data_IF_555180882109
#
_entry.id   IF_555180882109
#
_cell.length_a   1.000
_cell.length_b   1.000
_cell.length_c   1.000
_cell.angle_alpha   90.00
_cell.angle_beta   90.00
_cell.angle_gamma   90.00
#
_symmetry.space_group_name_H-M   'P 1'
#
loop_
_entity.id
_entity.type
_entity.pdbx_description
1 polymer ?
#
# COMPACT_ATOMS: atom_id res chain seq x y z
N UNK A 1 26.50 -17.93 -17.16
CA UNK A 1 26.70 -16.96 -16.07
C UNK A 1 25.93 -17.32 -14.98
N UNK A 2 26.57 -17.11 -14.13
CA UNK A 2 26.25 -17.60 -12.27
C UNK A 2 25.17 -16.68 -12.11
N UNK A 3 23.88 -16.81 -12.03
CA UNK A 3 22.53 -15.93 -11.73
C UNK A 3 22.81 -15.64 -10.42
N UNK A 4 22.70 -14.71 -9.20
CA UNK A 4 22.72 -14.72 -8.30
C UNK A 4 21.70 -13.31 -7.37
N UNK A 5 20.68 -13.26 -6.86
CA UNK A 5 20.63 -12.72 -5.84
C UNK A 5 20.65 -12.62 -4.50
N UNK A 6 20.18 -11.30 -4.34
CA UNK A 6 20.87 -10.94 -2.58
C UNK A 6 19.94 -9.92 -1.94
N UNK A 7 19.29 -10.12 -0.85
CA UNK A 7 18.59 -9.92 0.22
C UNK A 7 18.89 -8.91 0.85
N UNK A 8 18.84 -7.35 0.26
CA UNK A 8 19.20 -6.32 1.04
C UNK A 8 18.77 -5.77 2.37
N UNK A 9 17.37 -6.86 2.67
CA UNK A 9 16.94 -5.96 4.18
C UNK A 9 17.51 -7.49 4.91
N UNK A 10 18.13 -7.87 4.07
CA UNK A 10 19.17 -9.40 5.74
C UNK A 10 20.45 -7.87 5.74
N UNK A 11 20.66 -8.29 4.49
CA UNK A 11 21.94 -7.57 4.77
C UNK A 11 22.16 -5.96 5.49
N UNK A 12 20.72 -5.34 5.59
CA UNK A 12 20.61 -4.03 6.29
C UNK A 12 20.87 -4.79 7.80
N UNK A 13 19.92 -5.46 8.32
CA UNK A 13 19.68 -6.00 9.22
C UNK A 13 21.10 -6.67 10.04
N UNK A 14 21.84 -7.22 9.08
CA UNK A 14 23.43 -7.54 10.00
C UNK A 14 24.29 -6.39 10.24
N UNK A 15 24.14 -5.13 9.19
CA UNK A 15 25.01 -4.22 9.58
C UNK A 15 24.36 -2.81 10.39
N UNK A 16 22.87 -3.30 10.37
CA UNK A 16 22.05 -2.07 11.56
C UNK A 16 23.08 -1.65 12.85
N UNK A 17 24.03 -2.41 13.32
CA UNK A 17 24.80 -2.55 14.98
C UNK A 17 25.85 -1.40 14.37
N UNK A 18 26.51 -1.39 13.27
CA UNK A 18 27.51 -0.56 12.67
C UNK A 18 27.28 0.85 12.50
N UNK A 19 27.27 2.15 13.63
CA UNK A 19 27.40 3.02 13.82
C UNK A 19 28.07 4.08 12.07
N UNK A 20 29.30 3.40 11.79
CA UNK A 20 29.93 3.45 10.60
C UNK A 20 29.58 3.57 9.26
N UNK A 21 28.43 2.47 9.30
CA UNK A 21 27.81 1.83 8.32
C UNK A 21 26.34 2.69 7.98
N UNK A 22 25.93 3.68 9.02
CA UNK A 22 24.39 3.97 8.95
C UNK A 22 23.89 4.73 7.97
N UNK A 23 25.06 5.11 6.98
CA UNK A 23 24.44 6.03 5.49
C UNK A 23 23.99 4.60 4.85
N UNK A 24 24.70 3.47 4.76
CA UNK A 24 24.42 2.23 3.59
C UNK A 24 23.05 1.72 4.63
N UNK A 25 22.89 1.97 5.42
CA UNK A 25 21.73 1.06 6.51
C UNK A 25 20.18 2.20 6.09
N UNK A 26 20.37 3.11 6.07
CA UNK A 26 19.45 4.05 5.69
C UNK A 26 18.89 4.51 4.16
N UNK A 27 19.97 4.51 3.50
CA UNK A 27 20.26 4.07 1.98
C UNK A 27 19.14 2.59 1.76
N UNK A 28 19.36 1.69 2.26
CA UNK A 28 18.76 0.72 2.13
C UNK A 28 17.09 0.84 2.62
N UNK A 29 17.19 1.01 3.62
CA UNK A 29 16.16 1.54 4.50
C UNK A 29 15.14 2.39 3.74
N UNK A 30 15.39 2.99 3.16
CA UNK A 30 14.98 4.40 2.40
C UNK A 30 14.39 3.67 1.10
N UNK A 31 15.01 2.69 0.34
CA UNK A 31 14.89 1.98 -0.68
C UNK A 31 13.81 1.34 -0.53
N UNK A 32 13.56 0.31 0.63
CA UNK A 32 12.51 -0.78 0.75
C UNK A 32 11.05 0.12 1.90
N UNK A 33 11.25 1.47 1.92
CA UNK A 33 9.77 1.71 2.17
C UNK A 33 9.58 2.94 0.74
N UNK A 34 10.19 2.91 0.04
CA UNK A 34 9.52 3.73 -1.26
C UNK A 34 9.26 2.31 -1.79
N UNK A 35 9.58 1.10 -2.29
CA UNK A 35 9.23 0.20 -2.90
C UNK A 35 8.36 -0.41 -1.93
N UNK A 36 8.03 -0.52 -0.74
CA UNK A 36 6.77 -0.83 -0.39
C UNK A 36 5.57 -0.06 -0.55
N UNK A 37 5.70 1.56 -0.63
CA UNK A 37 4.35 2.19 -1.02
C UNK A 37 4.17 2.11 -2.25
N UNK A 38 5.50 1.98 -3.35
CA UNK A 38 5.01 1.79 -4.46
C UNK A 38 3.93 1.04 -4.93
N UNK A 39 4.64 -0.39 -3.88
CA UNK A 39 3.34 -1.62 -4.26
C UNK A 39 2.54 -1.78 -3.68
N UNK A 40 1.93 -1.19 -2.63
CA UNK A 40 0.56 -0.58 -2.00
C UNK A 40 0.03 0.07 -2.27
N UNK A 41 0.24 1.09 -3.48
CA UNK A 41 -0.26 2.24 -4.56
C UNK A 41 -0.78 1.48 -5.68
N UNK A 42 0.12 0.29 -6.14
CA UNK A 42 0.12 -0.45 -6.99
C UNK A 42 -1.17 -1.16 -6.75
N UNK A 43 -1.61 -1.83 -5.49
CA UNK A 43 -2.69 -2.67 -4.76
C UNK A 43 -3.79 -1.95 -4.97
N UNK A 44 -3.73 -0.83 -4.74
CA UNK A 44 -5.05 -0.10 -4.81
C UNK A 44 -5.58 0.56 -6.18
N UNK A 45 -4.55 0.49 -7.31
CA UNK A 45 -5.08 0.29 -8.99
C UNK A 45 -5.67 -0.75 -8.92
N UNK A 46 -5.23 -1.95 -8.55
CA UNK A 46 -6.00 -3.47 -8.59
C UNK A 46 -7.42 -3.71 -8.32
N UNK A 47 -7.45 -2.85 -6.47
CA UNK A 47 -8.74 -3.16 -6.22
C UNK A 47 -9.48 -2.01 -6.91
N UNK A 48 -9.39 -0.97 -7.17
CA UNK A 48 -10.39 -0.03 -7.89
C UNK A 48 -10.64 -0.98 -9.37
N UNK A 49 -9.51 -1.19 -10.15
CA UNK A 49 -9.83 -2.02 -11.44
C UNK A 49 -11.02 -2.85 -11.35
N UNK A 50 -11.00 -3.79 -10.01
CA UNK A 50 -11.81 -4.87 -9.73
C UNK A 50 -12.98 -4.50 -9.41
N UNK A 51 -13.39 -3.17 -9.10
CA UNK A 51 -14.94 -2.65 -8.65
C UNK A 51 -15.18 -1.92 -10.01
N UNK A 52 -14.40 -1.77 -11.56
CA UNK A 52 -15.05 -1.98 -12.48
C UNK A 52 -15.35 -2.77 -13.23
N UNK A 53 -14.81 -3.82 -13.05
CA UNK A 53 -14.71 -5.15 -13.86
C UNK A 53 -16.23 -5.52 -13.19
N UNK A 54 -16.23 -5.96 -11.70
CA UNK A 54 -17.54 -6.56 -11.21
C UNK A 54 -18.74 -5.62 -11.39
N UNK A 55 -18.75 -4.35 -11.98
CA UNK A 55 -19.72 -3.35 -11.51
C UNK A 55 -20.93 -3.68 -12.45
N UNK A 56 -20.71 -4.67 -13.69
CA UNK A 56 -21.78 -5.21 -14.21
C UNK A 56 -22.68 -6.30 -13.78
N UNK A 57 -21.92 -6.61 -12.97
CA UNK A 57 -22.40 -8.20 -12.01
C UNK A 57 -23.30 -7.98 -10.86
N UNK A 58 -24.50 -8.14 -10.65
CA UNK A 58 -25.22 -7.13 -9.51
C UNK A 58 -25.31 -8.00 -8.46
N UNK A 59 -24.83 -9.28 -8.46
CA UNK A 59 -24.45 -10.26 -7.09
C UNK A 59 -22.80 -10.18 -7.15
N UNK A 60 -21.84 -10.11 -7.83
CA UNK A 60 -20.27 -9.29 -7.42
C UNK A 60 -20.53 -7.82 -7.04
N UNK A 61 -20.98 -7.00 -7.21
CA UNK A 61 -20.86 -5.64 -7.00
C UNK A 61 -21.46 -5.83 -5.25
N UNK A 62 -23.06 -6.14 -5.32
CA UNK A 62 -23.48 -6.57 -3.95
C UNK A 62 -22.67 -7.09 -2.67
N UNK A 63 -21.75 -8.14 -2.95
CA UNK A 63 -20.79 -8.83 -2.24
C UNK A 63 -19.46 -8.15 -2.12
N UNK A 64 -19.05 -7.77 -2.97
CA UNK A 64 -18.14 -7.43 -3.38
C UNK A 64 -16.78 -5.90 -3.28
N UNK A 65 -18.07 -4.88 -3.67
CA UNK A 65 -17.67 -3.62 -4.10
C UNK A 65 -17.50 -3.32 -2.84
N UNK A 66 -18.07 -3.41 -1.65
CA UNK A 66 -17.56 -2.33 -0.58
C UNK A 66 -16.56 -2.88 0.48
N UNK A 67 -16.18 -4.28 0.76
CA UNK A 67 -14.46 -4.94 0.50
C UNK A 67 -13.77 -4.19 0.49
N UNK A 68 -13.91 -4.66 -1.11
CA UNK A 68 -12.68 -3.46 -2.28
C UNK A 68 -12.11 -2.14 -2.62
N UNK A 69 -13.43 -1.52 -1.78
CA UNK A 69 -13.09 -0.02 -1.50
C UNK A 69 -12.94 0.26 -0.32
N UNK A 70 -12.82 -0.69 0.84
CA UNK A 70 -12.78 -0.11 2.14
C UNK A 70 -10.55 -0.57 1.90
N UNK A 71 -10.81 -1.68 1.25
CA UNK A 71 -9.30 -1.94 0.68
C UNK A 71 -8.61 -1.16 0.31
N UNK A 72 -8.73 -0.60 -1.24
CA UNK A 72 -8.34 0.45 -1.73
C UNK A 72 -8.10 2.03 -0.82
N UNK A 73 -9.61 2.42 -0.01
CA UNK A 73 -8.74 3.43 0.79
C UNK A 73 -7.71 3.10 1.95
N UNK A 74 -8.29 2.38 2.60
CA UNK A 74 -7.41 2.19 3.50
C UNK A 74 -6.05 2.11 3.07
N UNK A 75 -5.89 0.72 2.36
CA UNK A 75 -4.13 1.30 1.67
C UNK A 75 -3.83 2.23 0.73
N UNK A 76 -4.36 2.71 0.20
CA UNK A 76 -4.13 4.33 -0.27
C UNK A 76 -4.05 5.55 0.91
N UNK A 77 -4.42 5.63 1.89
CA UNK A 77 -4.50 5.97 3.02
C UNK A 77 -2.93 5.38 4.03
N UNK A 78 -3.17 4.37 3.87
CA UNK A 78 -1.63 3.48 4.41
C UNK A 78 -0.29 4.23 3.74
N UNK A 79 -0.05 3.95 2.32
CA UNK A 79 0.78 4.00 1.41
C UNK A 79 1.07 5.86 1.76
N UNK A 80 0.28 7.13 2.02
CA UNK A 80 0.08 8.31 1.80
C UNK A 80 0.30 8.92 3.15
N UNK A 81 -0.28 8.17 4.05
CA UNK A 81 0.07 8.57 5.58
C UNK A 81 1.43 9.13 6.03
N UNK A 82 1.62 10.81 6.28
CA UNK A 82 2.48 11.50 6.26
C UNK A 82 3.35 11.57 8.22
N UNK A 83 2.17 10.47 8.90
CA UNK A 83 2.57 10.29 10.46
C UNK A 83 3.33 9.09 10.62
N UNK A 84 3.86 8.14 9.69
CA UNK A 84 3.89 6.44 9.61
C UNK A 84 5.32 6.22 10.29
N UNK A 85 5.33 6.25 11.57
CA UNK A 85 7.02 5.99 12.48
C UNK A 85 7.94 4.92 11.68
N UNK A 86 7.00 4.09 11.38
CA UNK A 86 7.87 2.60 10.91
C UNK A 86 8.42 3.07 9.69
N UNK A 87 7.60 3.44 8.61
CA UNK A 87 8.23 3.19 6.99
C UNK A 87 8.98 4.80 7.04
N UNK A 88 8.77 5.61 7.83
CA UNK A 88 8.87 7.04 7.44
C UNK A 88 8.19 7.87 6.07
N UNK A 89 7.58 9.29 6.30
CA UNK A 89 6.88 10.35 5.28
C UNK A 89 7.94 9.80 3.99
N UNK A 90 7.39 9.04 3.03
CA UNK A 90 8.29 9.11 1.84
C UNK A 90 8.19 10.04 0.73
N UNK A 91 7.17 11.06 1.04
CA UNK A 91 6.48 12.37 0.26
C UNK A 91 5.91 11.84 -1.06
N UNK A 92 4.95 10.64 -0.95
CA UNK A 92 4.40 10.18 -2.01
C UNK A 92 3.13 11.48 -2.43
N UNK A 93 2.64 11.98 -1.73
CA UNK A 93 1.94 13.09 -2.03
C UNK A 93 2.70 14.65 -2.34
N UNK A 94 3.83 14.64 -2.52
CA UNK A 94 4.60 15.74 -2.80
C UNK A 94 4.27 16.48 -4.08
N UNK A 95 3.85 15.65 -4.87
CA UNK A 95 3.36 16.62 -6.35
C UNK A 95 1.97 16.58 -6.69
N UNK A 96 0.88 16.65 -5.55
CA UNK A 96 -0.57 17.16 -5.47
C UNK A 96 -0.49 18.74 -5.59
N UNK A 97 -1.41 19.15 -6.28
CA UNK A 97 -1.99 20.13 -6.17
C UNK A 97 -2.68 20.63 -5.20
N UNK A 98 -3.25 21.80 -5.16
CA UNK A 98 -4.36 22.17 -3.87
C UNK A 98 -5.51 21.24 -3.80
N UNK A 99 -5.98 21.71 -4.97
CA UNK A 99 -7.30 20.74 -5.59
C UNK A 99 -6.94 19.11 -4.85
N UNK A 100 -6.17 18.90 -5.73
CA UNK A 100 -5.41 17.81 -5.11
C UNK A 100 -5.48 16.99 -3.64
N UNK A 101 -5.06 18.20 -3.04
CA UNK A 101 -4.63 18.38 -1.42
C UNK A 101 -6.41 17.93 -0.50
N UNK A 102 -7.00 18.63 -1.58
CA UNK A 102 -8.32 18.86 -0.67
C UNK A 102 -9.14 17.42 -1.55
N UNK A 103 -8.97 16.96 -2.31
CA UNK A 103 -9.62 15.34 -2.39
C UNK A 103 -8.84 13.96 -1.88
N UNK A 104 -7.60 14.34 -1.56
CA UNK A 104 -6.66 13.82 -0.32
C UNK A 104 -7.84 13.57 0.98
N UNK A 105 -8.06 14.54 1.62
CA UNK A 105 -8.44 14.88 2.55
C UNK A 105 -9.92 14.05 2.80
N UNK A 106 -10.73 14.88 1.62
CA UNK A 106 -11.65 13.82 1.61
C UNK A 106 -11.82 12.11 1.61
N UNK A 107 -10.73 12.24 1.49
CA UNK A 107 -10.27 10.33 1.14
C UNK A 107 -9.89 9.70 2.68
N UNK A 108 -9.39 10.78 3.15
CA UNK A 108 -8.49 10.51 4.49
C UNK A 108 -9.60 10.65 5.53
N UNK A 109 -10.50 11.58 5.25
CA UNK A 109 -11.89 12.00 6.06
C UNK A 109 -12.70 10.51 6.09
N UNK A 110 -12.99 10.06 4.73
CA UNK A 110 -13.77 8.98 4.65
C UNK A 110 -12.91 7.46 5.56
N UNK A 111 -11.60 7.15 5.42
CA UNK A 111 -10.80 6.06 5.88
C UNK A 111 -10.89 6.39 7.53
N UNK A 112 -10.84 7.55 8.27
CA UNK A 112 -10.52 8.30 9.30
C UNK A 112 -12.33 8.00 10.11
N UNK A 113 -12.98 8.79 9.87
CA UNK A 113 -14.45 8.86 10.10
C UNK A 113 -15.41 7.85 9.46
N UNK A 114 -15.29 7.28 8.91
CA UNK A 114 -16.02 5.97 8.28
C UNK A 114 -15.72 4.43 8.43
N UNK A 115 -14.42 3.99 8.38
CA UNK A 115 -14.17 3.07 8.47
C UNK A 115 -13.06 2.78 9.44
N UNK A 116 -12.33 3.04 9.87
CA UNK A 116 -11.29 3.57 11.27
C UNK A 116 -12.40 3.83 12.35
N UNK A 117 -13.08 4.41 12.21
CA UNK A 117 -14.03 5.38 13.68
C UNK A 117 -15.22 5.12 13.49
N UNK A 118 -15.99 4.77 14.84
CA UNK A 118 -17.65 5.28 14.65
C UNK A 118 -17.55 6.72 14.92
N UNK A 119 -17.50 7.53 13.66
CA UNK A 119 -17.12 8.89 14.16
C UNK A 119 -18.32 9.37 13.32
N UNK A 120 -18.77 10.36 13.40
CA UNK A 120 -19.66 11.28 12.24
C UNK A 120 -18.64 12.23 11.41
N UNK A 121 -18.92 11.54 10.11
CA UNK A 121 -18.26 12.42 8.66
C UNK A 121 -18.41 13.52 8.72
N UNK A 122 -17.59 14.41 8.45
CA UNK A 122 -17.63 16.12 8.01
C UNK A 122 -17.39 16.37 6.32
N UNK A 123 -16.85 15.87 5.73
CA UNK A 123 -16.60 15.43 4.47
C UNK A 123 -17.34 14.59 3.38
N UNK A 124 -17.92 15.24 2.14
CA UNK A 124 -18.59 14.85 1.15
C UNK A 124 -19.01 12.86 0.96
N UNK A 125 -17.62 12.35 1.09
CA UNK A 125 -17.91 11.01 0.61
C UNK A 125 -18.11 10.82 1.71
N UNK A 126 -17.69 10.69 3.09
CA UNK A 126 -18.32 10.10 4.47
C UNK A 126 -20.00 10.29 4.78
N UNK A 127 -19.94 11.33 4.94
CA UNK A 127 -21.59 11.88 4.91
C UNK A 127 -22.87 11.00 3.75
N UNK A 128 -22.07 10.71 2.53
CA UNK A 128 -22.81 10.05 2.17
C UNK A 128 -22.70 7.94 1.92
N UNK A 129 -21.82 7.47 3.01
CA UNK A 129 -21.25 6.21 2.51
C UNK A 129 -21.99 5.77 4.09
N UNK A 130 -22.44 5.97 5.34
CA UNK A 130 -23.29 5.33 6.22
C UNK A 130 -24.28 6.35 6.43
N UNK A 131 -25.37 5.66 6.63
CA UNK A 131 -26.48 6.45 8.07
C UNK A 131 -27.16 5.48 8.28
N UNK A 132 -27.05 5.79 10.04
CA UNK A 132 -26.92 4.42 10.82
C UNK A 132 -28.08 5.13 12.15
N UNK A 133 -29.62 4.81 12.25
CA UNK A 133 -30.51 5.75 13.42
C UNK A 133 -30.90 4.23 14.15
N UNK A 134 -30.92 4.51 15.46
CA UNK A 134 -31.96 3.75 16.58
C UNK A 134 -33.36 4.43 16.42
N UNK A 135 -34.50 3.42 15.78
CA UNK A 135 -35.88 4.24 16.11
C UNK A 135 -36.22 3.32 16.90
N UNK A 136 -37.86 3.89 17.43
CA UNK A 136 -38.75 3.62 17.83
C UNK A 136 -40.03 2.82 17.21
N UNK A 137 -39.97 2.02 16.28
CA UNK A 137 -41.39 1.04 15.63
C UNK A 137 -42.48 1.65 16.56
N UNK A 138 -43.98 2.22 16.23
CA UNK A 138 -45.17 1.60 16.88
C UNK A 138 -45.84 1.19 16.16
N UNK A 139 -46.00 0.00 17.02
CA UNK A 139 -46.85 -1.36 15.92
C UNK A 139 -47.99 -1.78 17.00
N UNK A 140 -49.14 -1.44 16.80
CA UNK A 140 -50.36 -2.00 17.68
C UNK A 140 -50.49 -1.55 18.90
N UNK A 141 -49.85 -0.24 19.56
CA UNK A 141 -49.63 0.32 20.29
C UNK A 141 -48.49 -0.37 21.02
N UNK A 142 -48.04 -1.05 21.38
CA UNK A 142 -46.10 -1.60 21.33
C UNK A 142 -45.22 -0.20 20.26
N UNK A 143 -44.03 -0.33 21.20
CA UNK A 143 -42.92 0.39 21.73
C UNK A 143 -41.88 -0.47 21.02
N UNK A 144 -41.62 -0.79 19.38
CA UNK A 144 -40.27 -1.41 19.46
C UNK A 144 -38.98 -0.74 19.15
N UNK A 145 -37.47 -0.97 19.44
CA UNK A 145 -36.13 -0.42 19.12
C UNK A 145 -36.02 -1.55 18.21
N UNK A 146 -35.51 -0.63 17.34
CA UNK A 146 -34.88 -1.05 16.21
C UNK A 146 -33.63 -0.09 16.14
N UNK A 147 -32.52 -0.71 14.92
CA UNK A 147 -31.14 0.08 14.94
C UNK A 147 -31.34 -0.19 13.17
N UNK A 148 -31.53 1.08 12.60
CA UNK A 148 -31.33 1.24 10.88
C UNK A 148 -30.10 1.44 10.11
N UNK A 149 -29.71 0.56 9.47
CA UNK A 149 -28.10 0.75 8.32
C UNK A 149 -29.01 1.11 7.23
N UNK A 150 -28.19 2.24 6.57
CA UNK A 150 -27.69 2.02 5.03
C UNK A 150 -26.57 2.40 4.99
N UNK A 151 -25.44 1.32 3.93
CA UNK A 151 -24.09 1.57 3.23
C UNK A 151 -24.22 2.03 2.35
N UNK A 152 -23.09 2.70 1.80
CA UNK A 152 -22.74 2.95 0.04
C UNK A 152 -22.39 1.66 -0.15
N UNK A 153 -22.31 0.63 -1.47
CA UNK A 153 -21.53 -0.06 -1.76
C UNK A 153 -20.21 0.09 -2.18
N UNK A 154 -19.93 1.30 -3.02
CA UNK A 154 -19.05 2.23 -3.14
C UNK A 154 -19.18 3.80 -3.91
N UNK A 155 -18.76 4.48 -3.91
CA UNK A 155 -19.11 5.73 -4.02
C UNK A 155 -18.20 6.60 -5.27
N UNK A 156 -18.71 6.73 -6.38
CA UNK A 156 -18.31 6.84 -7.98
C UNK A 156 -17.47 7.99 -8.03
N UNK A 157 -18.14 9.36 -6.91
CA UNK A 157 -16.53 10.39 -7.12
C UNK A 157 -15.45 10.03 -6.27
N UNK A 158 -15.62 8.72 -5.52
CA UNK A 158 -14.53 8.56 -4.15
C UNK A 158 -13.91 7.59 -5.45
N UNK A 159 -14.10 6.73 -6.11
CA UNK A 159 -13.77 5.88 -7.23
C UNK A 159 -12.93 7.00 -7.61
N UNK A 160 -13.18 8.04 -8.27
CA UNK A 160 -12.51 9.03 -9.54
C UNK A 160 -11.55 9.91 -8.90
N UNK A 161 -11.83 10.23 -7.09
CA UNK A 161 -10.93 10.60 -6.76
C UNK A 161 -9.34 9.83 -6.59
N UNK A 162 -9.70 8.52 -6.15
CA UNK A 162 -8.67 8.03 -5.94
C UNK A 162 -8.13 8.05 -7.08
N UNK A 163 -8.55 7.15 -8.40
CA UNK A 163 -7.89 6.88 -9.57
C UNK A 163 -7.04 8.12 -10.12
N UNK A 164 -7.57 9.10 -9.58
CA UNK A 164 -6.51 10.50 -10.12
C UNK A 164 -5.21 10.45 -9.08
N UNK A 165 -5.41 10.59 -7.81
CA UNK A 165 -4.93 10.30 -6.73
C UNK A 165 -3.88 9.51 -6.39
N UNK A 166 -3.85 8.43 -6.62
CA UNK A 166 -2.86 7.03 -6.89
C UNK A 166 -2.11 7.00 -7.89
N UNK A 167 -2.79 7.25 -9.37
CA UNK A 167 -1.54 7.66 -10.55
C UNK A 167 -0.89 8.55 -10.33
N UNK A 168 -0.53 9.93 -9.29
CA UNK A 168 -0.05 10.65 -9.55
C UNK A 168 1.48 9.95 -8.27
N UNK A 169 0.56 9.66 -6.75
CA UNK A 169 1.74 9.11 -5.99
C UNK A 169 2.10 7.90 -6.04
N UNK A 170 1.31 6.95 -7.29
CA UNK A 170 2.21 5.86 -7.40
C UNK A 170 3.28 6.45 -8.84
N UNK A 171 2.73 7.12 -9.65
CA UNK A 171 4.17 7.86 -10.73
C UNK A 171 5.23 8.40 -9.36
N UNK A 172 5.24 9.36 -8.43
CA UNK A 172 5.92 9.57 -7.52
C UNK A 172 6.71 8.93 -6.63
N UNK A 173 5.96 7.85 -6.17
CA UNK A 173 6.67 6.56 -5.72
C UNK A 173 7.79 5.93 -6.34
N UNK A 174 7.37 5.23 -7.33
CA UNK A 174 8.17 5.23 -8.68
C UNK A 174 9.75 6.19 -8.69
N UNK A 175 9.36 7.15 -9.05
CA UNK A 175 10.88 7.89 -9.24
C UNK A 175 11.30 7.89 -8.08
N UNK A 176 10.58 7.97 -6.59
CA UNK A 176 11.36 7.74 -5.69
C UNK A 176 12.38 6.31 -5.10
N UNK A 177 11.84 5.67 -5.80
CA UNK A 177 11.82 4.07 -5.25
C UNK A 177 13.71 3.72 -6.35
N UNK A 178 13.39 4.29 -7.46
CA UNK A 178 14.39 4.38 -8.91
C UNK A 178 15.41 5.41 -7.91
N UNK A 179 15.08 7.31 -7.69
CA UNK A 179 16.55 7.29 -7.12
C UNK A 179 17.00 7.06 -6.14
N UNK A 180 16.36 6.28 -4.93
CA UNK A 180 16.86 5.56 -4.14
C UNK A 180 17.38 4.62 -4.24
N UNK A 181 17.30 3.88 -5.29
CA UNK A 181 17.97 2.75 -5.29
C UNK A 181 19.36 3.34 -6.12
N UNK A 182 19.23 4.09 -6.96
CA UNK A 182 20.48 4.70 -7.44
C UNK A 182 21.19 5.11 -6.16
N UNK A 183 20.68 5.53 -5.19
CA UNK A 183 21.76 5.92 -3.66
C UNK A 183 21.81 4.98 -3.14
N UNK A 184 21.64 3.75 -2.96
CA UNK A 184 21.95 2.73 -2.25
C UNK A 184 23.35 1.85 -2.71
N UNK A 185 22.81 2.09 -4.28
CA UNK A 185 24.25 2.02 -5.15
C UNK A 185 25.45 2.62 -5.22
N UNK A 186 25.15 4.37 -4.98
CA UNK A 186 26.14 4.92 -4.96
C UNK A 186 26.59 5.16 -3.72
N UNK A 187 25.96 4.48 -2.30
CA UNK A 187 26.89 4.42 -0.98
C UNK A 187 27.60 3.10 -0.82
N UNK A 188 26.74 1.96 -1.21
CA UNK A 188 27.57 0.59 -1.89
C UNK A 188 29.13 0.59 -1.91
N UNK A 189 28.98 1.28 -3.42
CA UNK A 189 30.16 1.58 -3.71
C UNK A 189 31.68 1.92 -2.80
N UNK A 190 30.91 2.72 -2.15
CA UNK A 190 31.97 3.71 -1.04
C UNK A 190 32.48 2.88 0.36
N UNK A 191 31.71 1.80 0.25
CA UNK A 191 32.12 0.87 1.39
C UNK A 191 32.54 -0.93 0.31
N UNK A 192 32.72 -0.73 -0.28
CA UNK A 192 32.76 -1.93 -1.40
C UNK A 192 33.70 -2.89 -0.70
N UNK A 193 34.78 -1.95 -0.21
CA UNK A 193 36.20 -2.91 0.33
C UNK A 193 36.01 -2.93 1.67
N UNK A 194 35.23 -2.85 2.37
CA UNK A 194 34.57 -3.24 3.80
C UNK A 194 34.17 -4.85 3.87
N UNK A 195 34.99 -5.14 4.86
CA UNK A 195 34.55 -6.62 5.02
C UNK A 195 33.72 -7.20 5.85
N UNK A 196 33.10 -6.36 6.19
CA UNK A 196 31.81 -6.30 6.68
C UNK A 196 30.69 -6.00 5.79
N UNK A 197 31.11 -5.22 4.80
CA UNK A 197 29.70 -5.15 4.14
C UNK A 197 29.90 -6.58 3.40
N UNK A 198 31.15 -6.78 2.90
CA UNK A 198 30.91 -8.17 2.03
C UNK A 198 30.73 -9.09 2.45
N UNK A 199 31.09 -9.34 3.52
CA UNK A 199 30.80 -10.45 4.68
C UNK A 199 28.89 -10.65 4.63
N UNK A 200 28.35 -9.34 5.05
CA UNK A 200 26.78 -8.81 5.08
C UNK A 200 26.00 -9.80 3.47
N UNK A 201 27.13 -9.35 2.72
CA UNK A 201 26.56 -9.70 1.50
C UNK A 201 26.14 -11.29 1.05
N UNK A 202 27.39 -11.79 1.59
CA UNK A 202 27.73 -13.05 1.17
C UNK A 202 27.22 -14.10 2.13
N UNK A 203 26.48 -13.61 3.18
CA UNK A 203 26.18 -14.33 4.11
C UNK A 203 24.05 -14.28 3.67
N UNK A 204 23.86 -13.23 3.06
CA UNK A 204 22.31 -12.72 2.85
C UNK A 204 21.79 -13.46 1.32
N UNK A 205 21.76 -14.22 0.40
CA UNK A 205 21.67 -14.64 -0.61
C UNK A 205 20.10 -15.11 -0.34
N UNK A 206 19.39 -14.39 -1.37
CA UNK A 206 18.23 -14.52 -2.10
C UNK A 206 17.85 -15.50 -2.83
N UNK A 207 17.30 -16.65 -2.15
CA UNK A 207 16.99 -17.13 -3.29
C UNK A 207 15.21 -17.71 -3.82
N UNK A 208 14.55 -16.99 -5.18
CA UNK A 208 14.05 -17.48 -5.53
C UNK A 208 12.81 -18.76 -5.28
N UNK A 209 13.32 -19.56 -5.22
CA UNK A 209 12.70 -21.22 -4.89
C UNK A 209 12.01 -21.30 -3.43
N UNK A 210 13.09 -20.81 -2.50
CA UNK A 210 12.64 -20.52 -1.23
C UNK A 210 11.50 -19.43 -0.67
N UNK A 211 11.89 -18.52 -1.37
CA UNK A 211 10.64 -17.04 -1.28
C UNK A 211 9.28 -17.75 -1.48
N UNK A 212 9.53 -17.91 -3.11
CA UNK A 212 8.15 -17.98 -3.40
C UNK A 212 7.40 -19.44 -3.45
N UNK A 213 8.24 -20.13 -3.69
CA UNK A 213 8.03 -21.25 -3.44
C UNK A 213 8.08 -22.07 -5.06
N UNK A 214 8.52 -23.26 -5.29
CA UNK A 214 8.64 -23.62 -6.88
C UNK A 214 7.41 -23.31 -7.05
N UNK A 215 7.66 -22.85 -8.62
CA UNK A 215 6.63 -22.25 -10.03
C UNK A 215 6.73 -21.21 -10.55
N UNK A 216 6.04 -20.96 -11.49
CA UNK A 216 6.44 -19.83 -12.46
C UNK A 216 6.70 -18.41 -11.99
N UNK A 217 6.65 -18.04 -10.51
CA UNK A 217 6.95 -17.10 -10.37
C UNK A 217 8.28 -16.40 -9.68
N UNK A 218 8.40 -18.11 -9.93
CA UNK A 218 10.18 -18.61 -8.77
C UNK A 218 11.18 -18.70 -10.20
N UNK A 219 10.58 -19.01 -11.36
CA UNK A 219 11.21 -19.22 -12.57
C UNK A 219 11.51 -18.30 -13.25
N UNK A 220 10.35 -17.23 -13.46
CA UNK A 220 10.51 -15.94 -14.08
C UNK A 220 10.91 -14.55 -12.98
N UNK A 221 11.28 -14.82 -12.22
CA UNK A 221 11.88 -13.80 -10.99
C UNK A 221 13.42 -13.13 -11.86
N UNK A 222 14.19 -13.98 -12.77
CA UNK A 222 15.15 -13.74 -13.30
C UNK A 222 14.82 -12.75 -14.56
N UNK A 223 13.38 -13.17 -15.22
CA UNK A 223 13.10 -12.09 -16.45
C UNK A 223 12.27 -11.29 -16.56
N UNK A 224 12.15 -10.88 -15.00
CA UNK A 224 11.37 -9.82 -14.54
C UNK A 224 12.06 -8.78 -14.82
N UNK A 225 12.00 -7.47 -15.38
CA UNK A 225 11.80 -6.40 -15.87
C UNK A 225 12.56 -5.06 -14.79
N UNK A 226 13.68 -4.36 -14.62
CA UNK A 226 14.14 -3.48 -13.55
C UNK A 226 12.76 -2.69 -13.03
N UNK A 227 12.41 -2.92 -11.84
CA UNK A 227 11.41 -1.93 -11.14
C UNK A 227 10.13 -2.52 -10.95
N UNK A 228 9.56 -3.69 -11.71
CA UNK A 228 8.50 -4.81 -11.62
C UNK A 228 8.75 -5.64 -10.13
N UNK A 229 7.75 -5.63 -9.39
CA UNK A 229 7.41 -6.68 -8.15
C UNK A 229 6.91 -8.12 -8.60
N UNK A 230 7.79 -8.75 -8.26
CA UNK A 230 7.18 -10.29 -8.08
C UNK A 230 6.74 -10.34 -6.43
N UNK A 231 5.53 -10.97 -7.08
CA UNK A 231 4.44 -10.99 -6.08
C UNK A 231 3.68 -12.68 -6.07
N UNK A 232 3.51 -13.40 -4.84
CA UNK A 232 2.82 -14.56 -4.63
C UNK A 232 1.41 -14.43 -4.35
N UNK A 233 0.16 -15.04 -4.06
CA UNK A 233 -1.04 -14.79 -3.50
C UNK A 233 -0.91 -16.17 -2.78
N UNK A 234 -0.74 -16.19 -1.76
CA UNK A 234 -0.40 -17.70 -1.22
C UNK A 234 -2.08 -17.87 0.02
N UNK A 235 -2.90 -18.75 -1.23
CA UNK A 235 -4.01 -19.02 -0.81
C UNK A 235 -3.82 -20.40 0.37
N UNK A 236 -2.95 -20.72 1.20
CA UNK A 236 -2.89 -21.56 2.24
C UNK A 236 -1.62 -21.29 3.06
N UNK A 237 -1.51 -21.49 4.17
CA UNK A 237 -0.37 -21.17 5.08
C UNK A 237 0.18 -22.87 4.80
N UNK A 238 1.81 -22.38 3.89
CA UNK A 238 2.31 -23.70 4.51
C UNK A 238 3.48 -23.13 5.11
#
# INVERSE_FOLDING_TARGET
>A
MDRKAIDLTLVRKALAKHNDLKELVDAIRKYEAASSVLAELSDVIVALDAIAEIQTNAMARSKFSGSLMVDAVVTYCRATHSKGAARGHIGATKRYTTAQMEKHRRIVDLRDKVFAHQGFPSEEHGLRWLDERAVVKLVGGDGILSFNRTRANYLAAAVEDLRELVAIAAATAKSLSEERGMSVHEVHLKHADDPRVMEAIRASPFDPYDFFGPGQDADEFWDIAHGKRGEILRNSDR
#
